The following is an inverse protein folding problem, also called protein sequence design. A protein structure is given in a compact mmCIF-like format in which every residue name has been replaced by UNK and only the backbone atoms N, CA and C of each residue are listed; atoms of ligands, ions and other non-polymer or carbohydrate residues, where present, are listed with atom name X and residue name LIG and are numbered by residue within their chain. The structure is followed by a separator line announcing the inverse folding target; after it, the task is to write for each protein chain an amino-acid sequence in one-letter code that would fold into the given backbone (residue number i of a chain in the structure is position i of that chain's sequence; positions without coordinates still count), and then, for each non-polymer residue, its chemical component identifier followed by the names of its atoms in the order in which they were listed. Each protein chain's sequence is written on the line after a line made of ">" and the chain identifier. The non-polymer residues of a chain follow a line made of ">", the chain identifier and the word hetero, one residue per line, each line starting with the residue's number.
data_IF_475092993515
#
_entry.id   IF_475092993515
#
_cell.length_a   1.000
_cell.length_b   1.000
_cell.length_c   1.000
_cell.angle_alpha   90.00
_cell.angle_beta   90.00
_cell.angle_gamma   90.00
#
_symmetry.space_group_name_H-M   'P 1'
#
loop_
_entity.id
_entity.type
_entity.pdbx_description
1 polymer ?
#
# COMPACT_ATOMS: atom_id res chain seq x y z
N UNK A 1 8.08 18.59 6.88
CA UNK A 1 7.33 18.04 5.77
C UNK A 1 8.53 16.80 4.89
N UNK A 2 8.59 15.13 4.72
CA UNK A 2 8.81 14.82 4.28
C UNK A 2 8.04 14.25 3.10
N UNK A 3 9.04 13.86 1.93
CA UNK A 3 8.15 13.23 1.07
C UNK A 3 8.61 11.46 0.89
N UNK A 4 8.03 10.51 0.97
CA UNK A 4 8.15 9.29 1.05
C UNK A 4 7.41 8.59 -0.65
N UNK A 5 8.44 7.91 -0.88
CA UNK A 5 8.00 7.03 -1.92
C UNK A 5 8.33 5.64 -1.67
N UNK A 6 7.11 4.48 -1.86
CA UNK A 6 6.90 3.13 -1.15
C UNK A 6 6.71 2.67 -2.67
N UNK A 7 7.30 1.37 -2.93
CA UNK A 7 7.46 0.95 -4.37
C UNK A 7 7.35 -0.70 -4.11
N UNK A 8 6.42 -1.12 -4.23
CA UNK A 8 5.83 -2.58 -4.16
C UNK A 8 6.51 -3.31 -5.42
N UNK A 9 7.11 -4.36 -5.52
CA UNK A 9 7.57 -5.16 -6.00
C UNK A 9 7.23 -6.21 -6.62
N UNK A 10 6.20 -6.84 -5.65
CA UNK A 10 6.29 -8.51 -5.45
C UNK A 10 4.97 -8.56 -5.27
N UNK A 11 3.55 -9.40 -5.91
CA UNK A 11 2.59 -9.62 -5.27
C UNK A 11 2.38 -10.68 -4.22
N UNK A 12 3.04 -10.58 -2.69
CA UNK A 12 3.75 -10.66 -1.34
C UNK A 12 2.12 -10.01 -0.59
N UNK A 13 1.48 -10.79 -0.08
CA UNK A 13 0.27 -10.08 1.27
C UNK A 13 1.20 -9.67 2.28
N UNK A 14 2.10 -10.18 2.97
CA UNK A 14 3.00 -9.39 3.65
C UNK A 14 3.59 -8.17 3.48
N UNK A 15 4.35 -8.39 2.11
CA UNK A 15 5.13 -6.79 1.59
C UNK A 15 4.12 -5.69 1.48
N UNK A 16 2.62 -6.14 0.49
CA UNK A 16 1.89 -4.96 0.44
C UNK A 16 1.08 -4.51 1.64
N UNK A 17 0.86 -5.30 2.72
CA UNK A 17 0.44 -5.41 3.78
C UNK A 17 1.29 -3.96 4.65
N UNK A 18 2.33 -4.20 4.76
CA UNK A 18 3.98 -3.02 5.24
C UNK A 18 3.38 -2.38 4.68
N UNK A 19 3.57 -2.35 3.17
CA UNK A 19 3.66 -0.72 2.01
C UNK A 19 2.48 -0.15 2.31
N UNK A 20 1.19 -0.60 2.84
CA UNK A 20 0.25 0.05 2.80
C UNK A 20 -0.23 0.81 4.23
N UNK A 21 0.35 -0.43 5.06
CA UNK A 21 0.33 0.54 6.83
C UNK A 21 1.68 1.53 6.77
N UNK A 22 2.89 1.42 6.47
CA UNK A 22 3.74 2.51 6.31
C UNK A 22 3.58 3.84 6.03
N UNK A 23 2.86 3.90 4.70
CA UNK A 23 2.31 4.25 3.92
C UNK A 23 0.56 5.66 4.42
N UNK A 24 0.40 4.84 5.20
CA UNK A 24 -0.85 5.43 6.39
C UNK A 24 -0.15 5.66 7.18
N UNK A 25 0.67 5.50 7.87
CA UNK A 25 1.33 6.50 9.13
C UNK A 25 2.22 7.38 8.96
N UNK A 26 2.80 7.49 7.73
CA UNK A 26 3.54 8.69 7.06
C UNK A 26 2.85 9.85 6.51
N UNK A 27 1.67 9.68 5.87
CA UNK A 27 0.46 10.36 5.97
C UNK A 27 -0.41 11.13 7.05
N UNK A 28 -0.52 10.05 8.03
CA UNK A 28 -1.17 10.75 9.24
C UNK A 28 -0.10 11.59 10.22
N UNK A 29 1.16 11.35 9.86
CA UNK A 29 2.39 12.37 10.16
C UNK A 29 2.39 13.34 9.51
N UNK A 30 1.66 13.85 8.76
CA UNK A 30 1.81 14.93 7.79
C UNK A 30 2.71 14.85 6.83
N UNK A 31 3.41 13.29 6.20
CA UNK A 31 4.15 13.44 5.20
C UNK A 31 3.15 13.35 3.97
N UNK A 32 4.03 13.65 2.99
CA UNK A 32 3.82 13.66 1.59
C UNK A 32 3.95 12.16 0.96
N UNK A 33 3.26 11.62 0.71
CA UNK A 33 3.39 9.92 0.22
C UNK A 33 2.65 9.51 -0.78
N UNK A 34 3.91 8.74 -1.84
CA UNK A 34 3.38 8.49 -3.19
C UNK A 34 4.22 7.16 -2.84
N UNK A 35 2.86 5.94 -4.02
CA UNK A 35 3.33 4.66 -4.04
C UNK A 35 3.56 4.27 -5.76
N UNK A 36 4.32 3.43 -5.53
CA UNK A 36 4.47 2.75 -7.17
C UNK A 36 4.41 1.25 -7.28
N UNK A 37 3.41 0.55 -8.02
CA UNK A 37 3.53 -0.64 -8.30
C UNK A 37 4.45 -1.11 -9.16
N UNK A 38 5.30 -2.00 -9.19
CA UNK A 38 6.60 -2.34 -10.20
C UNK A 38 6.05 -3.94 -10.47
N UNK A 39 6.36 -4.68 -11.71
CA UNK A 39 7.09 -5.79 -11.74
C UNK A 39 5.54 -6.64 -11.15
N UNK A 40 5.52 -7.75 -10.23
CA UNK A 40 4.80 -8.18 -9.92
C UNK A 40 3.67 -7.82 -9.02
N UNK A 41 4.24 -6.47 -8.33
CA UNK A 41 3.76 -5.24 -7.34
C UNK A 41 2.52 -4.74 -8.47
N UNK A 42 2.54 -4.56 -9.55
CA UNK A 42 1.09 -3.97 -10.33
C UNK A 42 0.19 -5.05 -10.40
N UNK A 43 -0.03 -6.33 -10.02
CA UNK A 43 -1.04 -7.41 -9.17
C UNK A 43 -2.06 -6.42 -8.52
N UNK A 44 -1.83 -5.55 -7.53
CA UNK A 44 -2.52 -5.08 -6.90
C UNK A 44 -2.83 -4.01 -7.00
N UNK A 45 -2.80 -3.38 -7.64
CA UNK A 45 -3.85 -2.05 -8.61
C UNK A 45 -4.79 -2.99 -9.35
N UNK A 46 -4.89 -4.49 -9.58
CA UNK A 46 -5.93 -5.01 -10.29
C UNK A 46 -7.40 -5.05 -9.04
N UNK A 47 -8.74 -4.85 -9.26
CA UNK A 47 -9.65 -4.78 -8.67
C UNK A 47 -9.90 -6.32 -8.32
N UNK A 48 -9.43 -7.33 -9.00
CA UNK A 48 -9.85 -8.81 -8.63
C UNK A 48 -8.95 -8.94 -7.51
N UNK A 49 -7.63 -8.77 -7.42
CA UNK A 49 -7.44 -9.34 -6.20
C UNK A 49 -7.76 -8.98 -4.58
N UNK A 50 -7.08 -10.29 -4.11
CA UNK A 50 -7.81 -10.17 -2.75
C UNK A 50 -7.26 -9.76 -1.59
N UNK A 51 -7.51 -8.17 -1.25
CA UNK A 51 -7.30 -7.66 -0.26
C UNK A 51 -7.63 -7.89 1.18
N UNK A 52 -7.88 -9.00 1.25
CA UNK A 52 -8.26 -9.66 2.69
C UNK A 52 -7.09 -10.90 2.77
N UNK A 53 -6.40 -10.73 1.96
CA UNK A 53 -5.59 -11.99 2.42
C UNK A 53 -4.52 -11.80 3.28
N UNK A 54 -4.39 -12.39 4.60
CA UNK A 54 -3.64 -12.19 5.36
C UNK A 54 -2.53 -12.16 5.63
N UNK A 55 -1.83 -11.43 6.02
CA UNK A 55 -0.34 -11.54 6.44
C UNK A 55 -0.16 -12.28 7.99
N UNK A 56 1.58 -12.60 7.41
CA UNK A 56 1.82 -13.51 8.28
C UNK A 56 1.66 -13.17 10.31
N UNK A 57 1.32 -11.59 10.45
CA UNK A 57 1.04 -10.56 11.53
C UNK A 57 -0.19 -10.76 11.75
N UNK A 58 -1.41 -11.50 10.49
CA UNK A 58 -2.45 -11.45 10.82
C UNK A 58 -3.42 -10.47 10.69
N UNK A 59 -2.81 -9.39 10.07
CA UNK A 59 -3.35 -7.87 9.32
C UNK A 59 -3.63 -8.35 8.35
N UNK A 60 -3.94 -7.12 6.90
CA UNK A 60 -4.51 -7.78 5.62
C UNK A 60 -4.11 -6.66 5.12
N UNK A 61 -4.13 -6.09 3.63
CA UNK A 61 -4.23 -5.08 2.78
C UNK A 61 -4.66 -4.54 3.21
N UNK A 62 -6.72 -4.93 3.14
CA UNK A 62 -7.28 -4.25 3.21
C UNK A 62 -7.59 -3.39 4.57
N UNK A 63 -7.03 -3.64 5.14
CA UNK A 63 -6.92 -2.77 6.72
C UNK A 63 -6.35 -1.68 6.63
N UNK A 64 -5.99 -0.98 5.53
CA UNK A 64 -4.84 0.05 5.11
C UNK A 64 -5.68 0.58 3.94
N UNK A 65 -5.62 0.05 3.05
CA UNK A 65 -5.96 0.36 1.69
C UNK A 65 -6.54 1.73 1.69
N UNK A 66 -8.02 0.98 1.88
CA UNK A 66 -9.09 2.18 1.92
C UNK A 66 -8.89 3.82 2.76
N UNK A 67 -8.23 3.82 3.53
CA UNK A 67 -7.49 5.09 3.91
C UNK A 67 -6.85 5.63 2.89
N UNK A 68 -5.68 4.97 2.25
CA UNK A 68 -5.06 5.25 1.04
C UNK A 68 -5.76 6.13 0.02
N UNK A 69 -6.65 5.20 -0.41
CA UNK A 69 -7.69 5.82 -1.52
C UNK A 69 -7.78 7.16 -1.26
N UNK A 70 -9.28 7.16 0.44
CA UNK A 70 -10.03 8.68 0.76
C UNK A 70 -8.94 9.58 1.04
N UNK A 71 -7.76 9.42 1.24
CA UNK A 71 -6.92 10.39 1.12
C UNK A 71 -6.26 10.83 -0.24
N UNK A 72 -6.39 10.34 -1.13
CA UNK A 72 -6.23 10.21 -2.47
C UNK A 72 -4.38 10.20 -2.29
N UNK A 73 -4.03 9.42 -1.89
CA UNK A 73 -2.74 9.77 -2.55
C UNK A 73 -2.29 8.18 -3.88
N UNK A 74 -1.33 9.35 -4.42
CA UNK A 74 -1.05 9.32 -5.34
C UNK A 74 -0.71 7.53 -5.58
N UNK A 75 -0.92 6.91 -6.17
CA UNK A 75 -0.81 5.22 -7.04
C UNK A 75 -0.59 5.04 -8.07
N UNK A 76 0.66 5.04 -8.51
CA UNK A 76 1.33 4.78 -9.78
C UNK A 76 1.22 3.48 -10.28
N UNK A 77 1.54 2.93 -11.85
CA UNK A 77 1.67 1.75 -12.08
C UNK A 77 2.20 1.24 -13.01
#
# INVERSE_FOLDING_TARGET
>A
MANFVYTLSKNDANLATRCFQFAKFAHEKGHQVNIFFIEDGTLWADKTRNFKEKAITGDCPDDYFPYLLENEIPIGV
#
